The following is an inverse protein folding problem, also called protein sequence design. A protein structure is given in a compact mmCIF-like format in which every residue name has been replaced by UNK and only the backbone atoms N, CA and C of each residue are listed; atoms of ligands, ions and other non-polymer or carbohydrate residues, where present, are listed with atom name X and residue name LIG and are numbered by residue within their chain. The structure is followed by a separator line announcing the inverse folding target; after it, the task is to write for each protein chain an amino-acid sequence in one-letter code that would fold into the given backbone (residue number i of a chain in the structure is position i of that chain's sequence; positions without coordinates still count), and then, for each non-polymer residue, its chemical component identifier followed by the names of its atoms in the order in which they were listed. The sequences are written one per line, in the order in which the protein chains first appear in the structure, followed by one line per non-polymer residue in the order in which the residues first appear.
data_IF_523378211838
#
_entry.id   IF_523378211838
#
_cell.length_a   1.000
_cell.length_b   1.000
_cell.length_c   1.000
_cell.angle_alpha   90.00
_cell.angle_beta   90.00
_cell.angle_gamma   90.00
#
_symmetry.space_group_name_H-M   'P 1'
#
loop_
_entity.id
_entity.type
_entity.pdbx_description
1 polymer ?
#
# COMPACT_ATOMS: atom_id res chain seq x y z
N UNK A 1 18.27 8.45 -5.39
CA UNK A 1 17.71 9.12 -6.23
C UNK A 1 16.89 7.13 -6.47
N UNK A 2 17.81 6.84 -6.93
CA UNK A 2 17.23 5.30 -7.37
C UNK A 2 16.96 4.40 -6.21
N UNK A 3 17.54 4.50 -5.16
CA UNK A 3 17.15 3.79 -3.76
C UNK A 3 15.22 3.53 -3.28
N UNK A 4 15.13 4.41 -3.92
CA UNK A 4 13.39 5.50 -3.01
C UNK A 4 12.77 4.69 -4.19
N UNK A 5 13.22 4.92 -5.37
CA UNK A 5 12.49 4.63 -6.84
C UNK A 5 12.12 3.15 -6.97
N UNK A 6 13.44 2.08 -6.53
CA UNK A 6 13.27 0.92 -6.50
C UNK A 6 12.02 -0.01 -5.11
N UNK A 7 12.53 0.62 -4.09
CA UNK A 7 11.61 0.18 -2.94
C UNK A 7 10.16 0.69 -3.15
N UNK A 8 9.54 1.84 -3.88
CA UNK A 8 8.31 2.51 -4.26
C UNK A 8 8.08 1.36 -5.64
N UNK A 9 8.65 1.33 -6.51
CA UNK A 9 8.47 0.33 -7.04
C UNK A 9 8.09 -0.99 -7.17
N UNK A 10 9.15 -1.81 -5.64
CA UNK A 10 8.92 -2.93 -5.45
C UNK A 10 7.52 -2.64 -4.79
N UNK A 11 6.94 -1.99 -3.67
CA UNK A 11 5.49 -1.57 -2.92
C UNK A 11 4.40 -1.88 -3.67
N UNK A 12 4.40 -0.89 -5.32
CA UNK A 12 3.20 -1.04 -6.06
C UNK A 12 3.62 -2.51 -6.97
N UNK A 13 4.20 -3.13 -6.87
CA UNK A 13 4.32 -4.26 -7.31
C UNK A 13 3.83 -5.64 -6.66
N UNK A 14 3.73 -5.41 -5.23
CA UNK A 14 3.62 -6.45 -4.43
C UNK A 14 2.25 -6.13 -3.83
N UNK A 15 1.80 -4.37 -3.52
CA UNK A 15 0.46 -4.45 -3.27
C UNK A 15 -0.94 -4.40 -4.64
N UNK A 16 -0.18 -4.07 -5.69
CA UNK A 16 -1.12 -4.08 -6.83
C UNK A 16 -2.65 -2.87 -6.71
N UNK A 17 -2.08 -2.10 -5.10
CA UNK A 17 -3.07 -1.20 -5.22
C UNK A 17 -3.16 -0.16 -6.36
N UNK A 18 -4.34 0.45 -7.12
CA UNK A 18 -4.28 1.08 -8.05
C UNK A 18 -3.87 2.42 -7.65
N UNK A 19 -3.70 3.07 -6.52
CA UNK A 19 -3.34 4.01 -6.07
C UNK A 19 -1.34 4.21 -5.99
N UNK A 20 -1.42 3.48 -6.15
CA UNK A 20 0.31 3.20 -6.55
C UNK A 20 0.81 3.74 -5.34
N UNK A 21 2.19 4.30 -5.74
CA UNK A 21 2.89 4.93 -4.63
C UNK A 21 2.04 6.11 -3.83
N UNK A 22 0.80 6.70 -4.73
CA UNK A 22 0.12 7.76 -3.96
C UNK A 22 -0.58 7.53 -2.69
N UNK A 23 -0.39 6.02 -2.24
CA UNK A 23 -0.60 6.01 -0.60
C UNK A 23 0.51 6.11 0.43
N UNK A 24 1.68 6.86 -0.44
CA UNK A 24 2.60 7.15 0.45
C UNK A 24 3.07 8.50 0.58
N UNK A 25 2.94 8.85 -0.56
CA UNK A 25 3.61 10.49 -1.19
C UNK A 25 2.32 11.35 -0.87
N UNK A 26 1.27 11.11 -1.23
CA UNK A 26 0.25 12.15 -1.74
C UNK A 26 -1.55 10.98 -1.48
N UNK A 27 -1.47 11.18 0.48
CA UNK A 27 -2.49 10.45 1.07
C UNK A 27 -4.06 11.09 1.03
N UNK A 28 -4.50 10.36 0.85
CA UNK A 28 -5.88 11.33 0.44
C UNK A 28 -6.84 12.13 1.95
N UNK A 29 -6.49 11.36 3.01
CA UNK A 29 -6.93 12.30 4.08
C UNK A 29 -4.91 12.72 5.04
N UNK A 30 -5.35 13.40 5.82
CA UNK A 30 -4.11 14.18 6.78
C UNK A 30 -4.17 12.78 8.22
N UNK A 31 -2.98 11.85 7.88
CA UNK A 31 -2.50 10.89 8.55
C UNK A 31 -3.03 9.53 8.15
N UNK A 32 -3.23 8.92 6.77
CA UNK A 32 -3.47 7.98 5.66
C UNK A 32 -1.81 7.71 5.98
N UNK A 33 -0.91 8.80 5.68
CA UNK A 33 0.52 8.09 5.23
C UNK A 33 1.13 7.51 6.45
N UNK A 34 1.08 7.22 7.72
CA UNK A 34 1.36 6.56 8.49
C UNK A 34 1.34 5.17 8.49
N UNK A 35 2.78 4.22 8.49
CA UNK A 35 2.74 2.98 7.84
C UNK A 35 1.70 1.96 8.54
N UNK A 36 1.16 1.89 9.78
CA UNK A 36 -0.29 0.88 9.91
C UNK A 36 -1.70 1.68 9.19
N UNK A 37 -1.87 2.66 8.96
CA UNK A 37 -2.63 3.06 8.14
C UNK A 37 -2.59 2.22 6.41
N UNK A 38 -1.29 2.98 6.20
CA UNK A 38 -0.97 2.67 4.38
C UNK A 38 -1.12 0.80 4.72
N UNK A 39 -0.94 0.14 5.36
CA UNK A 39 -1.24 -1.02 5.65
C UNK A 39 -2.73 -1.37 5.99
N UNK A 40 -3.28 -1.15 6.68
CA UNK A 40 -4.96 -0.72 6.69
C UNK A 40 -5.68 -0.57 5.42
N UNK A 41 -5.01 0.03 4.87
CA UNK A 41 -5.89 0.69 3.34
C UNK A 41 -5.62 -0.55 2.18
N UNK A 42 -4.13 -1.13 2.34
CA UNK A 42 -3.93 -2.08 1.26
C UNK A 42 -4.87 -3.52 1.79
N UNK A 43 -4.54 -3.75 3.32
CA UNK A 43 -5.31 -5.58 3.52
C UNK A 43 -6.96 -4.88 3.12
N UNK A 44 -7.81 -3.52 3.53
CA UNK A 44 -8.93 -3.42 3.55
C UNK A 44 -9.45 -3.55 1.86
N UNK A 45 -8.53 -2.99 1.01
CA UNK A 45 -8.06 -2.74 -0.51
C UNK A 45 -8.89 -3.96 -1.03
N UNK A 46 -7.71 -5.07 -0.98
CA UNK A 46 -7.15 -6.29 -1.21
C UNK A 46 -8.47 -6.99 -0.44
N UNK A 47 -8.72 -7.27 0.28
CA UNK A 47 -9.94 -7.99 0.92
C UNK A 47 -11.28 -7.39 0.30
N UNK A 48 -11.53 -6.67 -0.36
CA UNK A 48 -12.78 -6.31 -1.25
C UNK A 48 -12.26 -6.45 -2.91
N UNK A 49 -11.60 -6.59 -2.93
CA UNK A 49 -11.19 -7.47 -4.66
C UNK A 49 -11.37 -9.00 -3.90
N UNK A 50 -11.15 -9.98 -3.13
CA UNK A 50 -11.18 -11.19 -2.79
C UNK A 50 -9.78 -11.50 -3.09
N UNK A 51 -8.30 -10.84 -2.82
CA UNK A 51 -6.99 -11.13 -3.44
C UNK A 51 -6.75 -11.64 -2.07
N UNK A 52 -5.64 -12.31 -1.56
CA UNK A 52 -5.15 -12.83 -0.24
C UNK A 52 -4.28 -11.68 0.07
N UNK A 53 -4.46 -11.91 1.24
CA UNK A 53 -3.74 -10.69 2.33
C UNK A 53 -2.45 -11.12 2.47
N UNK A 54 -1.75 -10.59 3.51
CA UNK A 54 -0.66 -10.53 4.29
C UNK A 54 -0.33 -11.93 5.11
N UNK A 55 0.62 -12.87 4.90
CA UNK A 55 1.13 -13.51 5.50
C UNK A 55 0.60 -13.87 6.97
N UNK A 56 -0.25 -14.51 7.60
CA UNK A 56 -0.71 -14.40 8.84
C UNK A 56 -2.22 -13.32 8.91
N UNK A 57 -2.61 -12.57 7.93
CA UNK A 57 -3.57 -11.78 8.29
C UNK A 57 -4.93 -12.44 8.18
N UNK A 58 -5.84 -12.20 9.03
CA UNK A 58 -7.28 -12.58 8.58
C UNK A 58 -7.73 -11.37 7.58
#
# INVERSE_FOLDING_TARGET
ENYIVSIVNHFIHITEHPAKGDLIFYPENPGDEEPEKILQIVKEWRRSQGLPLFKDSE
#
